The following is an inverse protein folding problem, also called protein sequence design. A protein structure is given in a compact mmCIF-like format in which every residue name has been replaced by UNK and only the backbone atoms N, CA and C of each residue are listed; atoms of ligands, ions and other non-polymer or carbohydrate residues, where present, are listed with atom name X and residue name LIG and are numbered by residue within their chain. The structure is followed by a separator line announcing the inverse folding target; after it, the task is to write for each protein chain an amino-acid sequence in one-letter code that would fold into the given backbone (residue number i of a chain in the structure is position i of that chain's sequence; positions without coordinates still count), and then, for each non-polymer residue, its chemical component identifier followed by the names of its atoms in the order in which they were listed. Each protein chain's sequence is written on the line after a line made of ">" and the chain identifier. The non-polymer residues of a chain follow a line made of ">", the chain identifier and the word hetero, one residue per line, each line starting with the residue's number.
data_IF_418613299262
#
_entry.id   IF_418613299262
#
_cell.length_a   1.000
_cell.length_b   1.000
_cell.length_c   1.000
_cell.angle_alpha   90.00
_cell.angle_beta   90.00
_cell.angle_gamma   90.00
#
_symmetry.space_group_name_H-M   'P 1'
#
loop_
_entity.id
_entity.type
_entity.pdbx_description
1 polymer ?
#
# COMPACT_ATOMS: atom_id res chain seq x y z
N UNK A 1 8.79 8.03 12.10
CA UNK A 1 8.70 7.09 10.64
C UNK A 1 9.33 6.19 10.86
N UNK A 2 8.56 4.94 10.33
CA UNK A 2 9.41 3.61 10.66
C UNK A 2 9.95 3.39 9.13
N UNK A 3 11.27 3.24 9.38
CA UNK A 3 12.34 2.70 7.70
C UNK A 3 11.83 1.35 7.03
N UNK A 4 11.51 1.22 5.91
CA UNK A 4 11.57 0.38 5.16
C UNK A 4 13.03 -0.68 5.17
N UNK A 5 12.43 -2.26 5.49
CA UNK A 5 13.81 -2.96 4.77
C UNK A 5 13.36 -3.13 3.63
N UNK A 6 14.73 -3.04 3.31
CA UNK A 6 14.74 -2.89 1.51
C UNK A 6 15.65 -4.32 1.15
N UNK A 7 16.22 -4.90 2.23
CA UNK A 7 17.18 -6.44 1.95
C UNK A 7 16.24 -7.40 1.24
N UNK A 8 14.79 -7.72 1.30
CA UNK A 8 14.46 -8.32 0.40
C UNK A 8 14.09 -7.66 -1.07
N UNK A 9 13.74 -6.78 -0.99
CA UNK A 9 13.40 -6.10 -2.63
C UNK A 9 15.01 -5.99 -3.38
N UNK A 10 16.02 -5.93 -2.57
CA UNK A 10 17.40 -6.03 -3.14
C UNK A 10 17.59 -7.29 -3.25
N UNK A 11 17.20 -8.38 -2.84
CA UNK A 11 17.41 -9.98 -3.25
C UNK A 11 16.60 -9.98 -4.45
N UNK A 12 15.26 -9.54 -4.47
CA UNK A 12 14.23 -9.71 -5.51
C UNK A 12 14.96 -8.92 -6.95
N UNK A 13 15.83 -7.75 -6.71
CA UNK A 13 15.79 -6.81 -8.06
C UNK A 13 17.11 -7.27 -8.49
N UNK A 14 17.94 -7.64 -8.02
CA UNK A 14 19.58 -8.47 -8.36
C UNK A 14 20.35 -7.37 -9.09
N UNK A 15 19.93 -5.98 -8.08
CA UNK A 15 20.16 -4.85 -9.10
C UNK A 15 19.70 -4.44 -10.02
N UNK A 16 18.80 -5.27 -10.65
CA UNK A 16 18.26 -4.47 -11.95
C UNK A 16 17.58 -3.23 -11.82
N UNK A 17 17.55 -1.83 -12.02
CA UNK A 17 17.09 -1.22 -12.23
C UNK A 17 15.62 -1.23 -12.99
N UNK A 18 15.36 -2.18 -13.88
CA UNK A 18 13.86 -1.92 -14.78
C UNK A 18 12.99 -2.75 -14.08
N UNK A 19 13.77 -3.59 -13.14
CA UNK A 19 13.07 -4.24 -11.78
C UNK A 19 12.46 -3.28 -11.07
N UNK A 20 13.27 -2.32 -10.45
CA UNK A 20 13.22 -0.86 -9.68
C UNK A 20 12.02 -0.46 -10.19
N UNK A 21 12.08 0.27 -11.14
CA UNK A 21 11.38 1.02 -11.67
C UNK A 21 9.85 0.78 -11.91
N UNK A 22 9.48 -0.39 -12.70
CA UNK A 22 8.14 -1.48 -13.05
C UNK A 22 7.95 -1.75 -11.53
N UNK A 23 8.50 -2.12 -10.05
CA UNK A 23 7.88 -2.09 -8.97
C UNK A 23 7.62 -1.30 -8.64
N UNK A 24 8.33 0.08 -8.02
CA UNK A 24 8.19 1.29 -8.10
C UNK A 24 6.62 2.32 -8.81
N UNK A 25 6.91 2.12 -9.93
CA UNK A 25 5.59 2.06 -10.54
C UNK A 25 4.26 1.43 -10.49
N UNK A 26 3.90 0.34 -10.17
CA UNK A 26 3.18 -0.39 -9.81
C UNK A 26 2.64 -0.31 -8.62
N UNK A 27 3.44 0.04 -7.83
CA UNK A 27 3.03 0.17 -6.66
C UNK A 27 2.67 1.48 -6.16
N UNK A 28 2.96 2.17 -6.69
CA UNK A 28 2.26 3.65 -7.07
C UNK A 28 1.01 4.19 -7.37
N UNK A 29 1.09 3.59 -8.87
CA UNK A 29 -0.37 3.47 -9.39
C UNK A 29 -1.11 2.47 -8.68
N UNK A 30 -0.69 1.56 -8.17
CA UNK A 30 -1.82 0.71 -7.01
C UNK A 30 -1.98 1.38 -6.10
N UNK A 31 -1.16 2.04 -5.28
CA UNK A 31 -1.95 2.51 -3.75
C UNK A 31 -2.83 3.51 -4.11
N UNK A 32 -2.52 4.44 -5.20
CA UNK A 32 -2.91 5.88 -5.26
C UNK A 32 -4.36 5.53 -5.89
N UNK A 33 -4.92 4.73 -7.13
CA UNK A 33 -5.78 4.34 -7.15
C UNK A 33 -6.77 3.17 -6.25
N UNK A 34 -6.11 2.57 -5.27
CA UNK A 34 -7.11 2.03 -4.19
C UNK A 34 -7.49 2.47 -2.78
N UNK A 35 -6.59 3.63 -2.43
CA UNK A 35 -6.49 4.24 -1.70
C UNK A 35 -8.22 5.66 -2.31
N UNK A 36 -8.09 5.87 -3.24
CA UNK A 36 -9.13 6.94 -3.50
C UNK A 36 -10.19 6.09 -3.75
N UNK A 37 -10.37 4.36 -4.21
CA UNK A 37 -11.26 3.90 -4.14
C UNK A 37 -12.14 3.79 -2.92
N UNK A 38 -10.82 3.03 -1.69
CA UNK A 38 -11.59 3.16 -0.55
C UNK A 38 -12.32 4.69 -0.10
N UNK A 39 -11.94 5.35 -0.32
CA UNK A 39 -12.79 6.31 0.39
C UNK A 39 -13.73 7.00 -0.41
N UNK A 40 -14.15 6.90 -1.29
CA UNK A 40 -15.34 7.00 -2.47
C UNK A 40 -16.04 5.75 -1.77
N UNK A 41 -16.03 4.79 -1.52
CA UNK A 41 -16.53 3.50 -0.95
C UNK A 41 -16.96 3.62 0.73
N UNK A 42 -16.04 4.32 1.33
CA UNK A 42 -16.43 4.29 2.22
C UNK A 42 -17.57 5.92 2.29
N UNK A 43 -17.70 6.87 1.40
CA UNK A 43 -17.94 7.55 1.94
C UNK A 43 -19.82 7.46 0.89
N UNK A 44 -19.66 6.07 0.48
CA UNK A 44 -21.26 5.88 -0.48
C UNK A 44 -21.86 4.89 0.21
N UNK A 45 -21.40 4.25 1.24
CA UNK A 45 -21.57 3.10 2.50
C UNK A 45 -21.11 1.69 1.47
N UNK A 46 -20.45 1.71 0.94
CA UNK A 46 -20.24 0.28 -0.19
C UNK A 46 -19.16 -0.66 0.30
N UNK A 47 -19.39 -1.45 1.55
CA UNK A 47 -18.62 -1.95 2.37
C UNK A 47 -18.03 -3.62 1.50
N UNK A 48 -19.13 -3.81 0.66
CA UNK A 48 -18.20 -5.01 -0.23
C UNK A 48 -17.13 -4.70 -1.49
N UNK A 49 -17.23 -3.24 -1.74
CA UNK A 49 -16.40 -2.94 -2.50
C UNK A 49 -15.11 -2.12 -1.73
N UNK A 50 -15.01 -1.62 -0.54
CA UNK A 50 -14.33 -1.41 0.59
C UNK A 50 -13.00 -2.77 0.96
N UNK A 51 -13.88 -4.25 0.80
CA UNK A 51 -12.88 -5.27 1.35
C UNK A 51 -12.57 -5.72 -0.02
N UNK A 52 -12.84 -5.21 -0.95
CA UNK A 52 -11.95 -6.30 -2.17
C UNK A 52 -10.81 -4.97 -2.53
N UNK A 53 -10.94 -3.65 -2.34
CA UNK A 53 -9.85 -2.80 -2.30
C UNK A 53 -9.08 -3.09 -1.49
N UNK A 54 -9.19 -2.91 0.30
CA UNK A 54 -8.04 -3.35 0.91
C UNK A 54 -7.59 -4.51 0.83
N UNK A 55 -8.52 -5.56 0.04
CA UNK A 55 -7.62 -7.14 -0.32
C UNK A 55 -6.70 -6.82 -1.49
N UNK A 56 -6.90 -6.36 -2.48
CA UNK A 56 -6.07 -5.77 -3.68
C UNK A 56 -4.78 -5.10 -3.19
N UNK A 57 -5.09 -4.21 -2.13
CA UNK A 57 -3.84 -3.08 -1.63
C UNK A 57 -3.03 -3.99 -0.91
N UNK A 58 -3.62 -5.23 0.09
CA UNK A 58 -3.12 -5.81 1.04
C UNK A 58 -1.50 -6.62 1.22
N UNK A 59 -1.54 -7.30 -0.58
CA UNK A 59 -0.44 -7.23 -1.20
C UNK A 59 0.74 -6.72 -1.54
N UNK A 60 0.71 -5.55 -2.06
CA UNK A 60 1.87 -4.24 -1.81
C UNK A 60 2.14 -4.24 -0.70
N UNK A 61 1.53 -3.77 0.56
CA UNK A 61 1.36 -3.13 1.86
C UNK A 61 2.59 -4.35 2.11
N UNK A 62 2.22 -5.59 2.17
CA UNK A 62 2.62 -6.56 3.25
C UNK A 62 4.12 -6.81 2.67
N UNK A 63 4.55 -6.78 1.07
CA UNK A 63 6.05 -7.15 0.21
C UNK A 63 6.74 -6.18 0.68
N UNK A 64 6.56 -4.86 1.13
CA UNK A 64 7.52 -4.09 2.41
C UNK A 64 7.36 -3.91 3.54
N UNK A 65 6.50 -4.85 4.04
CA UNK A 65 6.19 -4.41 5.48
C UNK A 65 5.80 -3.76 6.19
N UNK A 66 5.05 -2.72 5.43
CA UNK A 66 4.32 -1.73 6.04
C UNK A 66 3.23 -2.52 7.04
N UNK A 67 2.93 -1.25 8.37
CA UNK A 67 2.22 -1.88 9.21
C UNK A 67 0.64 -1.50 9.20
N UNK A 68 0.14 -0.74 7.93
CA UNK A 68 -1.33 -0.88 7.14
C UNK A 68 -1.47 -2.22 6.38
N UNK A 69 -0.34 -3.07 6.09
CA UNK A 69 -1.02 -4.60 5.75
C UNK A 69 -1.69 -5.29 6.42
N UNK A 70 -1.43 -5.02 7.73
CA UNK A 70 -2.34 -5.88 8.99
C UNK A 70 -4.24 -5.42 8.97
N UNK A 71 -3.78 -4.10 8.59
CA UNK A 71 -4.93 -3.40 8.77
C UNK A 71 -5.83 -3.27 7.52
N UNK A 72 -4.96 -3.36 6.59
CA UNK A 72 -5.84 -3.80 4.89
C UNK A 72 -6.21 -5.21 5.19
N UNK A 73 -5.56 -5.95 5.89
CA UNK A 73 -6.16 -7.37 6.05
C UNK A 73 -7.35 -7.58 7.27
N UNK A 74 -7.29 -6.76 7.94
CA UNK A 74 -8.31 -6.63 9.33
C UNK A 74 -9.92 -5.78 7.95
N UNK A 75 -9.78 -4.89 7.36
CA UNK A 75 -10.86 -4.10 6.49
C UNK A 75 -11.06 -4.93 5.40
N UNK A 76 -10.41 -6.19 4.61
CA UNK A 76 -10.75 -7.00 4.23
C UNK A 76 -11.84 -7.79 4.96
N UNK A 77 -11.71 -8.40 6.04
CA UNK A 77 -12.71 -9.51 6.71
C UNK A 77 -13.75 -8.55 7.59
N UNK A 78 -13.67 -7.69 7.70
CA UNK A 78 -14.49 -6.07 8.87
C UNK A 78 -14.50 -5.23 7.86
N UNK A 79 -14.99 -4.71 6.60
CA UNK A 79 -14.85 -3.51 6.35
C UNK A 79 -15.57 -2.64 7.17
N UNK A 80 -16.29 -2.83 7.92
CA UNK A 80 -17.53 -1.62 8.69
C UNK A 80 -16.48 -1.09 9.63
N UNK A 81 -15.25 -1.44 10.05
CA UNK A 81 -13.93 -1.05 10.67
C UNK A 81 -13.48 0.26 9.84
N UNK A 82 -13.77 0.75 8.81
CA UNK A 82 -13.06 1.44 8.12
C UNK A 82 -13.47 2.81 9.06
N UNK A 83 -12.71 3.53 8.76
CA UNK A 83 -13.25 5.09 9.28
C UNK A 83 -12.18 5.70 7.92
N UNK A 84 -12.98 7.07 7.76
CA UNK A 84 -11.85 8.19 7.26
C UNK A 84 -10.02 8.13 7.79
N UNK A 85 -10.01 8.05 9.39
CA UNK A 85 -9.01 8.14 10.03
C UNK A 85 -7.88 6.94 9.55
N UNK A 86 -8.62 5.84 9.44
CA UNK A 86 -7.83 4.54 9.35
C UNK A 86 -7.36 4.66 7.75
N UNK A 87 -8.39 4.97 6.80
CA UNK A 87 -8.18 5.17 5.25
C UNK A 87 -6.89 6.13 4.96
N UNK A 88 -7.09 7.20 5.70
CA UNK A 88 -6.06 8.36 5.82
C UNK A 88 -4.48 7.96 6.31
N UNK A 89 -4.66 7.25 7.55
CA UNK A 89 -3.62 6.34 7.92
C UNK A 89 -2.38 5.73 6.55
N UNK A 90 -3.51 4.94 6.18
CA UNK A 90 -3.01 3.71 5.07
C UNK A 90 -2.38 4.59 3.96
N UNK A 91 -3.07 5.57 3.83
CA UNK A 91 -2.29 6.77 2.72
C UNK A 91 -1.35 7.50 3.41
N UNK A 92 -0.95 7.62 4.50
CA UNK A 92 0.16 8.55 4.60
C UNK A 92 1.47 7.50 4.76
N UNK A 93 1.16 6.31 5.57
CA UNK A 93 2.04 5.05 5.28
C UNK A 93 2.46 4.40 3.54
N UNK A 94 1.67 4.50 2.84
CA UNK A 94 1.71 4.28 1.60
C UNK A 94 2.61 4.93 0.76
N UNK A 95 2.09 6.92 1.19
CA UNK A 95 2.91 8.10 0.73
C UNK A 95 4.42 7.84 0.99
N UNK A 96 4.96 7.74 2.50
CA UNK A 96 5.89 8.07 3.01
C UNK A 96 6.92 6.14 2.66
N UNK A 97 6.15 5.26 2.18
CA UNK A 97 6.83 4.54 1.18
C UNK A 97 7.54 4.71 0.18
N UNK A 98 6.75 4.90 -0.96
CA UNK A 98 6.99 5.81 -2.28
C UNK A 98 8.11 6.46 -1.81
N UNK A 99 7.87 7.53 -0.95
CA UNK A 99 9.14 8.07 -0.82
C UNK A 99 10.63 7.61 -0.73
N UNK A 100 10.40 6.08 0.42
CA UNK A 100 12.15 5.54 0.85
C UNK A 100 11.98 4.71 -0.79
N UNK A 101 10.60 4.62 -1.44
CA UNK A 101 11.37 3.65 -2.37
C UNK A 101 12.28 4.38 -3.57
N UNK A 102 11.44 5.66 -3.71
CA UNK A 102 12.39 6.36 -4.58
C UNK A 102 13.92 6.79 -4.24
N UNK A 103 14.06 7.31 -2.53
CA UNK A 103 15.34 7.20 -2.26
C UNK A 103 15.79 5.78 -2.55
N UNK A 104 15.69 5.06 -2.34
CA UNK A 104 16.42 3.32 -2.67
C UNK A 104 16.89 3.25 -3.88
N UNK A 105 15.86 3.55 -4.71
CA UNK A 105 16.10 3.05 -6.52
C UNK A 105 17.47 4.16 -6.80
N UNK A 106 17.48 5.57 -6.26
CA UNK A 106 18.55 6.70 -6.41
C UNK A 106 19.72 6.29 -5.72
N UNK A 107 20.37 5.16 -5.28
CA UNK A 107 21.23 4.55 -4.59
C UNK A 107 22.06 3.87 -5.67
#
# INVERSE_FOLDING_TARGET
>A
MEKIDFTYLEVLSEDDDEFKNEFIATFEETYLSLVKKMREELEAGDMENLSKSAHQLKPSAKMIHLRCGDTLEELQYDPNKATKEIIEDINAQCEDALKQLKDWQAK
#
